data_IF_350598360796
#
_entry.id   IF_350598360796
#
_cell.length_a   1.000
_cell.length_b   1.000
_cell.length_c   1.000
_cell.angle_alpha   90.00
_cell.angle_beta   90.00
_cell.angle_gamma   90.00
#
_symmetry.space_group_name_H-M   'P 1'
#
loop_
_entity.id
_entity.type
_entity.pdbx_description
1 polymer ?
#
# COMPACT_ATOMS: atom_id res chain seq x y z
N UNK A 1 17.26 -0.12 1.62
CA UNK A 1 16.42 0.79 1.11
C UNK A 1 16.01 0.70 -0.31
N UNK A 2 17.39 -0.27 -1.16
CA UNK A 2 16.83 -0.86 -2.66
C UNK A 2 15.44 -1.74 -2.57
N UNK A 3 15.08 -2.63 -1.45
CA UNK A 3 14.29 -3.85 -1.80
C UNK A 3 12.72 -3.53 -1.68
N UNK A 4 12.31 -2.52 -1.40
CA UNK A 4 11.04 -1.29 -1.24
C UNK A 4 11.15 -1.08 -2.51
N UNK A 5 11.85 -0.37 -2.63
CA UNK A 5 11.69 0.13 -4.30
C UNK A 5 11.52 -0.13 -5.69
N UNK A 6 12.44 -1.31 -5.62
CA UNK A 6 11.71 -2.56 -6.71
C UNK A 6 10.65 -3.13 -6.22
N UNK A 7 10.46 -3.41 -5.20
CA UNK A 7 8.80 -4.10 -5.06
C UNK A 7 7.80 -3.22 -5.19
N UNK A 8 7.58 -1.75 -4.85
CA UNK A 8 6.63 -0.63 -5.38
C UNK A 8 6.75 -0.54 -6.91
N UNK A 9 7.91 -0.51 -7.82
CA UNK A 9 7.69 -0.85 -9.58
C UNK A 9 7.02 -1.67 -9.71
N UNK A 10 7.16 -3.12 -9.17
CA UNK A 10 6.53 -4.32 -9.49
C UNK A 10 5.17 -3.96 -9.18
N UNK A 11 4.70 -3.62 -8.10
CA UNK A 11 2.94 -3.94 -7.87
C UNK A 11 2.59 -2.76 -8.31
N UNK A 12 3.45 -1.58 -8.42
CA UNK A 12 2.45 -1.18 -9.63
C UNK A 12 2.39 -1.47 -11.25
N UNK A 13 3.61 -1.59 -11.80
CA UNK A 13 3.37 -2.80 -12.91
C UNK A 13 2.55 -3.59 -13.11
N UNK A 14 2.37 -4.85 -11.93
CA UNK A 14 1.13 -5.54 -11.71
C UNK A 14 0.05 -5.62 -12.08
N UNK A 15 -0.63 -3.91 -11.37
CA UNK A 15 -1.78 -3.64 -11.29
C UNK A 15 -2.24 -2.62 -12.20
N UNK A 16 -1.19 -2.23 -13.17
CA UNK A 16 -1.75 -1.16 -14.02
C UNK A 16 -2.75 -1.44 -15.07
N UNK A 17 -3.64 -0.44 -14.92
CA UNK A 17 -4.62 -0.47 -15.62
C UNK A 17 -6.09 -1.50 -15.01
N UNK A 18 -5.53 -1.90 -14.23
CA UNK A 18 -6.59 -2.93 -13.08
C UNK A 18 -7.65 -2.08 -11.88
N UNK A 19 -8.72 -2.16 -12.34
CA UNK A 19 -9.92 -1.79 -11.34
C UNK A 19 -9.89 -3.35 -10.27
N UNK A 20 -10.18 -3.08 -8.87
CA UNK A 20 -10.29 -4.35 -7.68
C UNK A 20 -10.38 -4.22 -6.42
N UNK A 21 -10.43 -5.06 -5.59
CA UNK A 21 -10.33 -4.84 -3.83
C UNK A 21 -8.95 -5.73 -4.16
N UNK A 22 -8.32 -5.05 -2.84
CA UNK A 22 -6.98 -5.40 -2.42
C UNK A 22 -7.04 -5.71 -0.86
N UNK A 23 -6.20 -6.37 -0.58
CA UNK A 23 -6.36 -6.97 1.12
C UNK A 23 -4.75 -6.62 1.67
N UNK A 24 -4.21 -5.75 2.50
CA UNK A 24 -3.19 -6.21 3.37
C UNK A 24 -3.22 -6.72 4.61
N UNK A 25 -2.35 -7.61 4.46
CA UNK A 25 -2.05 -7.93 5.88
C UNK A 25 -1.19 -7.95 6.69
N UNK A 26 -0.73 -6.80 7.99
CA UNK A 26 -0.28 -6.69 9.06
C UNK A 26 0.45 -8.31 9.00
N UNK A 27 1.64 -8.19 9.42
CA UNK A 27 2.38 -9.16 10.27
C UNK A 27 3.14 -9.11 11.58
N UNK A 28 2.99 -8.29 11.51
CA UNK A 28 3.55 -8.04 13.11
C UNK A 28 2.17 -8.34 13.94
N UNK A 29 1.03 -7.87 13.54
CA UNK A 29 -0.17 -7.84 14.43
C UNK A 29 -1.73 -8.40 13.53
N UNK A 30 -1.33 -8.88 12.32
CA UNK A 30 -2.54 -9.55 11.95
C UNK A 30 -3.49 -8.97 11.50
N UNK A 31 -3.55 -7.52 11.85
CA UNK A 31 -4.71 -6.38 11.22
C UNK A 31 -5.19 -6.74 9.87
N UNK A 32 -5.85 -6.84 9.30
CA UNK A 32 -6.47 -6.96 7.77
C UNK A 32 -7.22 -5.58 7.32
N UNK A 33 -6.52 -5.03 6.01
CA UNK A 33 -7.09 -3.53 5.76
C UNK A 33 -7.46 -4.10 4.03
N UNK A 34 -8.86 -3.92 4.10
CA UNK A 34 -9.06 -4.44 2.55
C UNK A 34 -9.96 -3.14 1.95
N UNK A 35 -9.93 -2.51 0.88
CA UNK A 35 -10.29 -1.84 0.11
C UNK A 35 -9.99 -1.75 -1.49
N UNK A 36 -10.71 -0.99 -2.09
CA UNK A 36 -10.90 -1.08 -3.59
C UNK A 36 -10.95 0.01 -4.35
N UNK A 37 -10.44 -0.19 -5.64
CA UNK A 37 -10.30 1.20 -6.39
C UNK A 37 -10.81 0.68 -7.73
N UNK A 38 -11.14 1.72 -8.69
CA UNK A 38 -11.36 1.62 -10.29
C UNK A 38 -9.92 1.95 -10.40
N UNK A 39 -8.83 2.23 -9.76
CA UNK A 39 -7.14 2.39 -10.29
C UNK A 39 -6.17 2.30 -8.86
N UNK A 40 -6.15 1.06 -9.22
CA UNK A 40 -5.12 0.26 -8.67
C UNK A 40 -4.00 1.12 -8.67
N UNK A 41 -3.21 1.03 -9.46
CA UNK A 41 -1.77 1.84 -9.40
C UNK A 41 -1.85 3.11 -8.61
N UNK A 42 -2.62 3.84 -9.13
CA UNK A 42 -2.77 5.36 -8.13
C UNK A 42 -3.21 4.84 -6.76
N UNK A 43 -4.09 4.00 -6.65
CA UNK A 43 -4.21 3.83 -5.34
C UNK A 43 -3.05 3.36 -4.46
N UNK A 44 -2.61 2.40 -5.06
CA UNK A 44 -0.91 2.17 -4.39
C UNK A 44 0.32 2.70 -4.38
N UNK A 45 -0.04 3.60 -5.83
CA UNK A 45 1.33 4.84 -5.97
C UNK A 45 1.09 5.35 -4.64
N UNK A 46 -0.47 5.96 -3.97
CA UNK A 46 -0.27 6.87 -3.10
C UNK A 46 0.34 6.36 -2.08
N UNK A 47 -0.10 4.94 -1.14
CA UNK A 47 0.18 4.43 -0.18
C UNK A 47 2.06 4.42 -0.12
N UNK A 48 2.57 4.10 -1.55
CA UNK A 48 3.98 4.36 -1.57
C UNK A 48 4.57 5.73 -1.77
N UNK A 49 3.91 6.65 -1.68
CA UNK A 49 4.44 8.01 -1.46
C UNK A 49 4.23 8.45 -0.17
N UNK A 50 5.49 8.43 0.31
CA UNK A 50 4.93 9.49 2.31
C UNK A 50 4.58 10.69 2.42
N UNK A 51 4.49 11.49 1.05
CA UNK A 51 3.95 13.03 1.21
C UNK A 51 2.59 12.97 0.96
N UNK A 52 2.00 12.31 0.26
CA UNK A 52 0.59 11.62 -0.23
C UNK A 52 0.16 11.15 0.60
N UNK A 53 1.09 9.99 1.62
CA UNK A 53 0.42 9.11 2.64
C UNK A 53 0.13 9.70 4.19
N UNK A 54 0.79 11.23 4.28
CA UNK A 54 1.08 11.45 5.59
C UNK A 54 -0.48 12.37 5.47
N UNK A 55 -1.30 12.65 4.09
CA UNK A 55 -2.45 13.74 4.03
C UNK A 55 -3.36 13.08 4.66
N UNK A 56 -3.63 11.95 4.57
CA UNK A 56 -4.70 11.14 4.81
C UNK A 56 -4.45 9.86 6.47
N UNK A 57 -5.49 10.08 7.48
CA UNK A 57 -5.06 9.41 8.66
C UNK A 57 -6.29 8.20 8.77
N UNK A 58 -6.37 7.46 7.79
CA UNK A 58 -6.96 6.12 8.07
C UNK A 58 -6.40 5.31 8.68
N UNK A 59 -6.90 3.81 8.61
CA UNK A 59 -6.45 2.76 9.58
C UNK A 59 -5.16 2.45 8.63
N UNK A 60 -4.92 2.50 7.26
CA UNK A 60 -3.79 1.63 6.59
C UNK A 60 -2.91 2.97 6.71
N UNK A 61 -3.31 4.09 6.39
CA UNK A 61 -2.33 5.15 6.02
C UNK A 61 -1.58 5.36 7.54
N UNK A 62 -1.77 5.01 8.95
CA UNK A 62 -1.24 5.10 10.24
C UNK A 62 -0.35 3.89 9.98
N UNK A 63 -1.22 2.97 10.00
CA UNK A 63 -0.69 1.60 9.48
C UNK A 63 1.32 1.24 8.99
N UNK A 64 0.49 1.44 7.63
CA UNK A 64 1.83 1.80 6.70
C UNK A 64 3.03 3.02 7.25
N UNK A 65 2.79 4.25 7.85
CA UNK A 65 3.71 5.36 8.59
C UNK A 65 4.03 4.65 9.72
N UNK A 66 3.82 3.71 10.73
CA UNK A 66 3.95 3.02 11.91
C UNK A 66 5.05 1.88 11.76
N UNK A 67 4.40 0.82 10.71
CA UNK A 67 5.15 -0.29 10.74
C UNK A 67 6.25 -0.67 9.34
N UNK A 68 6.21 0.59 8.64
CA UNK A 68 6.75 0.50 7.22
C UNK A 68 6.06 -0.57 6.32
N UNK A 69 6.79 -1.14 5.26
CA UNK A 69 5.54 -1.83 4.00
C UNK A 69 6.32 -3.13 3.91
N UNK A 70 7.61 -3.77 4.72
CA UNK A 70 8.51 -5.32 4.58
C UNK A 70 7.42 -5.66 5.70
N UNK A 71 6.45 -5.57 6.49
CA UNK A 71 5.64 -5.98 7.59
C UNK A 71 4.49 -6.37 6.88
N UNK A 72 4.17 -6.01 5.72
CA UNK A 72 2.88 -6.34 5.14
C UNK A 72 3.22 -7.25 4.10
N UNK A 73 2.18 -8.03 3.87
CA UNK A 73 1.69 -9.17 2.86
C UNK A 73 0.03 -8.61 1.91
#
# INVERSE_FOLDING_TARGET
MCAQAMEKLQLLADNKNKSGIYCWINNINNKIYIGSSINLTNRFYKYYNVNLLTTRRTSIHNALLKYGYSDFS
#
